data_IF_148756892315
#
_entry.id   IF_148756892315
#
_cell.length_a   1.000
_cell.length_b   1.000
_cell.length_c   1.000
_cell.angle_alpha   90.00
_cell.angle_beta   90.00
_cell.angle_gamma   90.00
#
_symmetry.space_group_name_H-M   'P 1'
#
loop_
_entity.id
_entity.type
_entity.pdbx_description
1 polymer ?
#
# COMPACT_ATOMS: atom_id res chain seq x y z
N UNK A 1 11.08 11.42 23.22
CA UNK A 1 9.83 11.60 23.76
C UNK A 1 9.35 10.76 22.51
N UNK A 2 9.41 10.37 21.55
CA UNK A 2 9.10 9.54 20.64
C UNK A 2 8.78 8.09 21.20
N UNK A 3 9.60 7.74 22.46
CA UNK A 3 9.54 6.50 23.15
C UNK A 3 8.28 6.05 24.20
N UNK A 4 7.56 7.30 24.38
CA UNK A 4 6.08 6.90 25.10
C UNK A 4 5.26 6.76 24.47
N UNK A 5 4.70 7.02 23.20
CA UNK A 5 3.40 6.43 22.35
C UNK A 5 3.09 5.35 22.29
N UNK A 6 4.52 4.08 22.66
CA UNK A 6 4.78 3.15 22.24
C UNK A 6 3.43 1.91 22.36
N UNK A 7 2.47 2.14 23.31
CA UNK A 7 1.68 1.18 23.88
C UNK A 7 0.16 1.16 24.10
N UNK A 8 0.03 2.41 23.43
CA UNK A 8 -1.55 3.19 23.83
C UNK A 8 -2.23 3.04 22.51
N UNK A 9 -3.04 2.19 22.65
CA UNK A 9 -3.77 2.70 21.41
C UNK A 9 -4.48 3.77 20.89
N UNK A 10 -4.96 4.68 22.21
CA UNK A 10 -5.17 6.08 21.95
C UNK A 10 -4.19 6.46 21.11
N UNK A 11 -2.78 6.46 21.24
CA UNK A 11 -2.18 7.53 20.68
C UNK A 11 -2.16 7.31 19.09
N UNK A 12 -2.72 5.98 18.67
CA UNK A 12 -2.77 6.09 17.32
C UNK A 12 -3.93 6.98 16.99
N UNK A 13 -5.43 7.32 17.11
CA UNK A 13 -6.26 7.77 17.28
C UNK A 13 -6.34 9.51 17.12
N UNK A 14 -5.23 10.02 18.54
CA UNK A 14 -4.55 10.94 18.94
C UNK A 14 -3.86 11.40 17.77
N UNK A 15 -3.18 10.95 16.59
CA UNK A 15 -2.56 11.33 15.83
C UNK A 15 -3.52 12.03 14.54
N UNK A 16 -4.68 10.97 14.24
CA UNK A 16 -5.57 11.10 13.19
C UNK A 16 -6.51 12.36 13.87
N UNK A 17 -6.55 12.50 15.10
CA UNK A 17 -7.21 13.69 15.47
C UNK A 17 -6.53 15.56 15.20
N UNK A 18 -5.60 14.68 14.37
CA UNK A 18 -5.27 16.14 13.63
C UNK A 18 -5.62 16.83 12.25
N UNK A 19 -6.25 17.68 12.32
CA UNK A 19 -7.05 18.13 11.12
C UNK A 19 -6.26 18.36 9.85
N UNK A 20 -5.08 18.79 9.70
CA UNK A 20 -4.23 18.61 9.17
C UNK A 20 -3.35 17.20 7.99
N UNK A 21 -3.59 16.16 8.98
CA UNK A 21 -3.43 14.52 8.71
C UNK A 21 -4.41 14.40 7.11
N UNK A 22 -6.32 14.84 7.63
CA UNK A 22 -7.48 15.11 7.19
C UNK A 22 -7.01 15.89 6.05
N UNK A 23 -6.43 16.82 6.19
CA UNK A 23 -6.03 18.28 4.80
C UNK A 23 -5.27 17.36 3.88
N UNK A 24 -4.26 16.96 4.41
CA UNK A 24 -3.22 16.38 3.50
C UNK A 24 -3.88 14.51 2.48
N UNK A 25 -4.74 13.57 3.30
CA UNK A 25 -5.47 13.26 2.98
C UNK A 25 -7.03 13.45 2.19
N UNK A 26 -7.16 14.65 2.20
CA UNK A 26 -8.66 15.25 1.52
C UNK A 26 -8.04 15.40 -0.14
N UNK A 27 -6.70 16.52 0.29
CA UNK A 27 -6.23 16.93 -0.84
C UNK A 27 -4.89 15.92 -2.02
N UNK A 28 -5.21 14.96 -1.43
CA UNK A 28 -4.14 13.61 -2.38
C UNK A 28 -5.41 13.52 -3.31
N UNK A 29 -5.55 14.28 -4.51
CA UNK A 29 -6.03 14.31 -5.91
C UNK A 29 -6.22 12.69 -6.44
N UNK A 30 -5.02 11.96 -6.73
CA UNK A 30 -4.93 10.37 -7.16
C UNK A 30 -5.89 9.21 -5.91
N UNK A 31 -5.75 9.75 -4.97
CA UNK A 31 -6.45 8.81 -3.21
C UNK A 31 -8.06 9.08 -3.58
N UNK A 32 -8.33 10.70 -3.80
CA UNK A 32 -9.80 11.36 -3.80
C UNK A 32 -10.35 10.45 -4.91
N UNK A 33 -9.60 10.37 -6.18
CA UNK A 33 -10.23 10.45 -7.48
C UNK A 33 -10.75 9.10 -7.52
N UNK A 34 -9.59 8.23 -7.12
CA UNK A 34 -10.27 6.75 -6.80
C UNK A 34 -11.26 6.35 -6.48
N UNK A 35 -11.09 6.65 -4.95
CA UNK A 35 -12.21 6.01 -4.26
C UNK A 35 -13.66 6.50 -4.95
N UNK A 36 -13.64 7.87 -5.49
CA UNK A 36 -14.55 8.63 -5.72
C UNK A 36 -15.13 7.98 -6.90
N UNK A 37 -14.23 8.03 -8.30
CA UNK A 37 -14.57 6.78 -9.35
C UNK A 37 -15.35 5.50 -9.53
N UNK A 38 -14.45 4.72 -8.32
CA UNK A 38 -14.79 3.58 -7.62
C UNK A 38 -16.33 3.59 -7.10
N UNK A 39 -16.72 4.41 -6.35
CA UNK A 39 -18.11 4.81 -6.07
C UNK A 39 -19.13 5.23 -6.79
N UNK A 40 -18.88 6.33 -6.71
CA UNK A 40 -19.77 7.47 -7.59
C UNK A 40 -19.69 6.87 -9.12
N UNK A 41 -18.53 6.40 -9.54
CA UNK A 41 -18.85 5.91 -11.25
C UNK A 41 -19.50 4.69 -11.41
N UNK A 42 -19.15 3.84 -10.15
CA UNK A 42 -19.83 2.68 -10.21
C UNK A 42 -21.37 3.02 -9.99
N UNK A 43 -22.11 3.55 -9.44
CA UNK A 43 -23.72 3.92 -8.77
C UNK A 43 -24.02 2.54 -8.77
N UNK A 44 -24.32 1.93 -9.75
CA UNK A 44 -25.23 0.44 -9.78
C UNK A 44 -25.28 -0.28 -8.83
N UNK A 45 -23.57 -0.90 -8.30
CA UNK A 45 -23.15 -1.51 -7.46
C UNK A 45 -23.86 -0.61 -5.90
N UNK A 46 -23.99 0.39 -5.29
CA UNK A 46 -24.31 0.91 -4.41
C UNK A 46 -25.77 1.42 -4.47
N UNK A 47 -26.59 1.34 -5.75
CA UNK A 47 -28.04 1.93 -5.39
C UNK A 47 -29.25 1.05 -4.69
N UNK A 48 -29.34 1.47 -3.91
CA UNK A 48 -30.71 0.58 -2.64
C UNK A 48 -29.79 -0.17 -1.87
N UNK A 49 -28.37 -0.18 -1.87
CA UNK A 49 -27.84 -1.18 -0.92
C UNK A 49 -26.99 -0.74 0.38
N UNK A 50 -27.33 -1.53 1.40
CA UNK A 50 -26.51 -1.19 2.68
C UNK A 50 -25.05 -1.71 3.23
N UNK A 51 -24.12 -0.11 3.39
CA UNK A 51 -22.81 -0.24 3.10
C UNK A 51 -22.17 0.22 4.47
N UNK A 52 -21.38 -0.39 4.88
CA UNK A 52 -20.23 0.03 6.14
C UNK A 52 -19.04 0.69 5.82
N UNK A 53 -19.00 1.91 6.15
CA UNK A 53 -17.36 2.81 6.03
C UNK A 53 -16.77 2.19 7.64
N UNK A 54 -15.65 1.69 7.30
CA UNK A 54 -14.45 1.08 8.45
C UNK A 54 -13.63 2.55 8.39
N UNK A 55 -13.90 3.06 9.35
CA UNK A 55 -12.73 4.20 9.36
C UNK A 55 -12.81 5.56 9.20
N UNK A 56 -14.49 5.96 8.70
CA UNK A 56 -15.04 6.83 8.47
C UNK A 56 -14.17 8.41 8.40
N UNK A 57 -13.58 8.74 8.90
CA UNK A 57 -12.97 9.84 9.59
C UNK A 57 -13.73 11.28 9.39
N UNK A 58 -13.88 11.84 8.28
CA UNK A 58 -14.44 13.09 8.23
C UNK A 58 -16.07 12.87 7.76
N UNK A 59 -16.00 12.00 7.45
CA UNK A 59 -17.33 11.14 6.18
C UNK A 59 -17.35 11.14 5.00
N UNK A 60 -16.36 11.57 4.20
CA UNK A 60 -16.24 11.84 2.74
C UNK A 60 -16.77 10.35 1.68
N UNK A 61 -16.08 9.82 2.17
CA UNK A 61 -16.17 7.78 1.57
C UNK A 61 -17.91 7.85 1.87
N UNK A 62 -18.30 7.75 3.07
CA UNK A 62 -19.63 7.67 3.19
C UNK A 62 -20.47 8.20 2.68
N UNK A 63 -20.82 10.02 2.54
CA UNK A 63 -21.23 10.73 1.30
C UNK A 63 -20.83 10.53 0.07
N UNK A 64 -19.86 9.84 -0.25
CA UNK A 64 -19.72 9.01 -1.98
C UNK A 64 -20.63 8.30 -2.31
N UNK A 65 -21.26 7.35 -0.57
CA UNK A 65 -21.59 5.94 -0.90
C UNK A 65 -23.22 6.66 -1.19
N UNK A 66 -24.17 7.19 -0.23
CA UNK A 66 -25.00 8.11 -0.40
C UNK A 66 -24.90 8.55 -1.37
N UNK A 67 -23.98 9.79 -2.12
CA UNK A 67 -24.61 10.31 -3.65
C UNK A 67 -24.34 8.99 -4.28
N UNK A 68 -23.70 8.08 -4.21
CA UNK A 68 -24.20 6.71 -5.57
C UNK A 68 -25.40 6.01 -5.04
N UNK A 69 -26.49 6.47 -3.97
CA UNK A 69 -27.26 6.21 -3.97
C UNK A 69 -27.68 4.90 -3.51
N UNK A 70 -26.41 4.85 -2.17
CA UNK A 70 -26.63 4.05 -0.99
C UNK A 70 -27.80 4.19 -0.13
N UNK A 71 -28.87 3.00 -0.31
CA UNK A 71 -30.34 3.49 0.98
C UNK A 71 -29.75 3.56 2.01
N UNK A 72 -28.56 3.29 3.20
CA UNK A 72 -28.22 3.54 4.18
C UNK A 72 -26.77 3.18 4.17
N UNK A 73 -26.09 3.95 4.95
CA UNK A 73 -24.47 4.03 5.14
C UNK A 73 -24.23 3.67 7.11
N UNK A 74 -23.41 2.88 6.90
CA UNK A 74 -23.13 3.14 8.72
C UNK A 74 -21.98 3.51 9.02
N UNK A 75 -21.18 4.74 9.25
CA UNK A 75 -20.22 5.12 8.96
C UNK A 75 -19.66 4.93 10.64
N UNK A 76 -18.24 4.23 10.58
CA UNK A 76 -17.95 3.98 11.83
C UNK A 76 -16.50 4.65 12.23
N UNK A 77 -16.49 5.34 13.04
CA UNK A 77 -15.16 6.27 13.62
C UNK A 77 -14.88 6.48 14.69
N UNK A 78 -13.96 6.16 15.37
CA UNK A 78 -13.35 5.76 16.59
C UNK A 78 -12.61 7.00 17.36
N UNK A 79 -11.81 7.89 16.66
CA UNK A 79 -11.50 8.99 17.22
C UNK A 79 -12.92 10.49 17.03
N UNK A 80 -12.49 11.52 17.79
CA UNK A 80 -13.32 13.10 17.83
C UNK A 80 -13.74 13.28 16.24
N UNK A 81 -13.40 13.00 15.71
CA UNK A 81 -13.96 13.29 13.99
C UNK A 81 -15.00 12.71 13.72
N UNK A 82 -15.32 11.33 14.12
CA UNK A 82 -17.19 11.37 14.02
C UNK A 82 -18.25 12.23 15.01
N UNK A 83 -17.76 13.48 15.04
CA UNK A 83 -18.06 15.01 15.90
C UNK A 83 -17.99 15.50 14.41
N UNK A 84 -17.32 15.77 13.44
CA UNK A 84 -16.83 16.62 12.48
C UNK A 84 -18.00 15.77 11.50
N UNK A 85 -17.53 14.53 11.17
CA UNK A 85 -18.35 14.03 10.46
C UNK A 85 -19.95 14.02 10.05
N UNK A 86 -20.15 13.97 11.26
CA UNK A 86 -21.92 14.25 11.55
C UNK A 86 -22.31 15.72 11.21
N UNK A 87 -21.33 17.00 11.07
CA UNK A 87 -21.56 17.87 10.66
C UNK A 87 -21.59 18.56 8.97
N UNK A 88 -20.34 17.34 9.03
CA UNK A 88 -19.79 17.43 7.11
C UNK A 88 -21.34 16.84 6.64
N UNK A 89 -21.95 15.91 6.94
CA UNK A 89 -23.14 15.03 6.42
C UNK A 89 -24.36 15.80 6.50
N UNK A 90 -24.66 16.40 7.73
CA UNK A 90 -25.75 17.55 8.04
C UNK A 90 -25.54 18.43 6.92
N UNK A 91 -24.18 18.73 6.71
CA UNK A 91 -24.18 19.95 5.42
C UNK A 91 -24.41 19.87 4.55
N UNK A 92 -24.56 18.52 3.97
CA UNK A 92 -24.08 17.72 2.65
C UNK A 92 -25.77 17.17 2.43
N UNK A 93 -26.76 17.21 3.63
CA UNK A 93 -28.19 16.43 3.48
C UNK A 93 -28.12 15.51 3.40
N UNK A 94 -27.29 14.36 3.53
CA UNK A 94 -27.18 13.21 3.80
C UNK A 94 -27.53 12.46 5.29
N UNK A 95 -27.78 13.16 6.23
CA UNK A 95 -28.53 12.64 7.71
C UNK A 95 -29.22 11.44 7.94
N UNK A 96 -30.19 11.39 6.79
CA UNK A 96 -31.09 10.40 7.00
C UNK A 96 -30.67 8.81 6.29
N UNK A 97 -29.52 9.41 5.50
CA UNK A 97 -28.82 8.08 5.17
C UNK A 97 -27.73 7.55 5.72
N UNK A 98 -26.73 8.45 6.02
CA UNK A 98 -25.60 8.09 7.10
C UNK A 98 -25.74 8.16 8.39
N UNK A 99 -25.89 7.38 9.20
CA UNK A 99 -25.46 7.05 10.59
C UNK A 99 -23.77 6.93 11.18
N UNK A 100 -23.58 8.03 11.80
CA UNK A 100 -22.00 8.13 12.58
C UNK A 100 -22.28 7.41 14.01
N UNK A 101 -21.19 6.30 13.79
CA UNK A 101 -20.81 5.21 15.23
C UNK A 101 -19.77 6.19 15.78
N UNK A 102 -19.07 6.57 16.94
CA UNK A 102 -18.19 6.94 17.74
C UNK A 102 -17.50 6.31 18.62
N UNK A 103 -17.06 4.93 17.78
CA UNK A 103 -16.70 3.55 18.27
C UNK A 103 -15.48 3.02 17.29
N UNK A 104 -15.10 1.57 17.93
CA UNK A 104 -13.82 1.04 17.32
C UNK A 104 -15.12 -0.26 16.95
N UNK A 105 -14.76 -0.27 15.65
CA UNK A 105 -15.26 -1.41 14.62
C UNK A 105 -15.54 -2.41 15.62
N UNK A 106 -14.60 -3.03 16.01
CA UNK A 106 -14.34 -4.04 16.56
C UNK A 106 -15.73 -3.97 18.17
N UNK A 107 -15.79 -3.00 18.64
CA UNK A 107 -17.06 -2.87 19.88
C UNK A 107 -18.71 -2.14 18.85
N UNK A 108 -18.52 -2.06 17.10
CA UNK A 108 -19.60 -1.47 16.70
C UNK A 108 -20.69 -2.56 17.08
N UNK A 109 -21.97 -2.91 16.60
CA UNK A 109 -22.94 -3.16 16.43
C UNK A 109 -23.83 -3.13 15.80
N UNK A 110 -24.73 -3.51 14.49
CA UNK A 110 -25.77 -3.16 13.53
C UNK A 110 -26.96 -3.17 14.79
N UNK A 111 -28.31 -2.38 14.05
CA UNK A 111 -29.49 -2.01 14.62
C UNK A 111 -29.95 -3.43 15.23
N UNK A 112 -29.80 -4.18 14.08
CA UNK A 112 -30.05 -5.92 14.51
C UNK A 112 -28.97 -6.69 14.74
N UNK A 113 -28.74 -7.81 15.23
CA UNK A 113 -27.72 -8.81 15.13
C UNK A 113 -27.59 -9.85 13.99
N UNK A 114 -28.75 -9.81 13.28
CA UNK A 114 -28.78 -10.42 12.10
C UNK A 114 -28.51 -9.76 10.58
N UNK A 115 -28.49 -8.78 10.89
CA UNK A 115 -28.26 -7.79 10.08
C UNK A 115 -26.91 -7.64 9.27
N UNK A 116 -26.54 -7.60 7.82
CA UNK A 116 -25.65 -7.64 7.23
C UNK A 116 -25.34 -6.79 5.96
N UNK A 117 -24.31 -6.34 6.13
CA UNK A 117 -24.40 -4.94 4.78
C UNK A 117 -23.55 -5.44 3.42
N UNK A 118 -24.25 -4.93 2.32
CA UNK A 118 -23.78 -5.33 1.07
C UNK A 118 -22.68 -4.77 0.57
N UNK A 119 -22.03 -4.38 1.14
CA UNK A 119 -20.70 -3.26 0.64
C UNK A 119 -19.63 -2.72 1.87
N UNK A 120 -18.69 -3.17 2.59
CA UNK A 120 -17.16 -2.31 3.21
C UNK A 120 -16.70 -1.61 2.13
N UNK A 121 -16.56 -0.63 2.67
CA UNK A 121 -15.84 0.66 2.19
C UNK A 121 -14.86 0.81 3.30
N UNK A 122 -13.50 0.97 3.13
CA UNK A 122 -12.62 2.06 3.81
C UNK A 122 -11.70 1.58 3.20
N UNK A 123 -11.23 2.85 3.70
CA UNK A 123 -8.99 3.32 3.71
C UNK A 123 -8.91 2.97 4.70
N UNK A 124 -7.84 1.86 4.83
CA UNK A 124 -7.32 1.51 5.37
C UNK A 124 -5.86 1.48 5.40
N UNK A 125 -5.29 2.78 4.19
CA UNK A 125 -3.60 1.56 3.77
C UNK A 125 -2.79 2.85 4.42
N UNK A 126 -1.51 2.13 4.96
CA UNK A 126 -0.44 2.54 5.66
C UNK A 126 0.37 2.72 4.47
N UNK A 127 2.09 3.51 4.80
CA UNK A 127 3.06 3.58 4.45
C UNK A 127 3.11 1.69 4.43
N UNK A 128 3.75 1.66 3.09
CA UNK A 128 4.12 -0.02 1.99
C UNK A 128 3.23 -0.77 2.40
N UNK A 129 1.19 0.14 2.36
CA UNK A 129 0.23 -0.60 2.39
C UNK A 129 -0.04 -0.91 4.12
N UNK A 130 0.57 -1.46 4.97
CA UNK A 130 0.34 -2.24 6.07
C UNK A 130 0.49 -1.86 7.13
N UNK A 131 1.78 -0.81 7.65
CA UNK A 131 1.93 0.02 7.88
C UNK A 131 0.17 0.58 9.15
N UNK A 132 0.63 0.97 10.21
CA UNK A 132 -0.85 1.22 11.11
C UNK A 132 -1.35 -0.02 11.39
N UNK A 133 -1.37 -1.06 10.93
CA UNK A 133 -2.22 -2.37 11.18
C UNK A 133 -3.67 -2.09 10.71
N UNK A 134 -4.22 -0.90 10.14
CA UNK A 134 -6.02 -0.76 10.25
C UNK A 134 -6.32 -2.13 9.71
N UNK A 135 -5.73 -3.25 8.89
CA UNK A 135 -6.57 -3.96 7.71
C UNK A 135 -7.24 -5.37 8.48
N UNK A 136 -6.32 -5.19 9.65
CA UNK A 136 -7.04 -5.70 10.93
C UNK A 136 -8.46 -5.65 11.47
N UNK A 137 -8.78 -4.37 11.18
CA UNK A 137 -10.39 -3.78 11.37
C UNK A 137 -10.95 -4.26 10.74
N UNK A 138 -10.68 -3.57 9.50
CA UNK A 138 -11.51 -4.04 8.01
C UNK A 138 -11.63 -5.70 7.94
N UNK A 139 -10.97 -6.78 8.22
CA UNK A 139 -11.17 -7.88 8.23
C UNK A 139 -12.12 -8.15 9.38
N UNK A 140 -12.32 -7.81 10.36
CA UNK A 140 -12.94 -7.92 11.64
C UNK A 140 -14.56 -7.56 11.22
N UNK A 141 -13.98 -6.40 10.79
CA UNK A 141 -15.85 -5.94 10.14
C UNK A 141 -16.34 -6.76 8.98
N UNK A 142 -15.50 -6.82 8.24
CA UNK A 142 -16.12 -7.98 6.75
C UNK A 142 -16.57 -9.19 7.38
N UNK A 143 -15.79 -10.10 8.59
CA UNK A 143 -15.81 -11.28 9.15
C UNK A 143 -17.38 -11.29 9.48
N UNK A 144 -17.56 -10.31 10.36
CA UNK A 144 -18.71 -9.74 11.07
C UNK A 144 -20.10 -9.76 9.96
N UNK A 145 -19.84 -8.62 9.54
CA UNK A 145 -20.60 -7.63 9.24
C UNK A 145 -21.29 -7.83 7.64
N UNK A 146 -20.09 -8.38 6.79
CA UNK A 146 -20.35 -8.23 5.36
C UNK A 146 -21.11 -9.93 5.01
N UNK A 147 -22.32 -9.09 4.07
CA UNK A 147 -23.19 -10.73 3.62
C UNK A 147 -22.08 -11.71 2.52
N UNK A 148 -22.66 -13.29 2.53
CA UNK A 148 -21.95 -13.60 1.46
C UNK A 148 -20.92 -13.60 0.32
N UNK A 149 -21.78 -12.71 -0.15
CA UNK A 149 -21.62 -12.37 -1.95
C UNK A 149 -22.03 -10.30 -1.68
N UNK A 150 -20.97 -10.14 -0.65
CA UNK A 150 -20.99 -8.85 -0.54
C UNK A 150 -19.74 -8.35 -1.30
N UNK A 151 -19.43 -7.12 -1.32
CA UNK A 151 -18.26 -6.21 -2.03
C UNK A 151 -17.47 -5.25 -0.99
N UNK A 152 -16.10 -5.60 -1.54
CA UNK A 152 -15.15 -4.89 -0.54
C UNK A 152 -14.25 -3.50 -1.27
N UNK A 153 -14.25 -2.78 -1.15
CA UNK A 153 -13.76 -1.44 -1.42
C UNK A 153 -12.58 -0.86 -0.59
N UNK A 154 -11.36 -1.31 -1.20
CA UNK A 154 -11.34 -1.74 -2.60
C UNK A 154 -11.18 -3.43 -2.36
N UNK A 155 -11.26 -4.30 -2.86
CA UNK A 155 -11.20 -5.74 -2.75
C UNK A 155 -9.91 -6.44 -2.84
N UNK A 156 -9.09 -5.96 -3.71
CA UNK A 156 -8.10 -6.63 -3.55
C UNK A 156 -6.05 -5.56 -3.64
N UNK A 157 -5.34 -6.07 -2.86
CA UNK A 157 -4.34 -5.29 -3.29
C UNK A 157 -3.02 -5.88 -2.93
N UNK A 158 -2.28 -5.38 -3.88
CA UNK A 158 -0.55 -5.65 -3.98
C UNK A 158 0.54 -5.06 -3.58
N UNK A 159 1.60 -5.69 -2.71
CA UNK A 159 2.61 -5.04 -2.84
C UNK A 159 3.73 -5.20 -3.38
N UNK A 160 4.27 -4.21 -3.93
CA UNK A 160 5.54 -4.61 -4.97
C UNK A 160 6.97 -3.82 -4.09
N UNK A 161 7.81 -4.49 -4.87
CA UNK A 161 9.25 -4.06 -4.58
C UNK A 161 9.99 -3.90 -5.75
N UNK A 162 10.93 -2.57 -5.70
CA UNK A 162 12.38 -3.51 -6.68
C UNK A 162 13.39 -2.10 -6.26
N UNK A 163 14.29 -2.65 -6.57
CA UNK A 163 15.77 -2.26 -6.74
C UNK A 163 15.51 -0.89 -7.33
N UNK A 164 16.21 0.19 -6.75
CA UNK A 164 16.36 1.54 -7.34
C UNK A 164 17.60 2.38 -6.92
N UNK A 165 17.48 3.22 -7.29
CA UNK A 165 18.69 4.43 -6.97
C UNK A 165 17.52 5.75 -5.74
N UNK A 166 18.64 5.96 -5.35
CA UNK A 166 18.50 7.25 -4.04
C UNK A 166 19.39 8.65 -4.44
N UNK A 167 19.59 8.99 -5.05
CA UNK A 167 20.47 10.23 -5.40
C UNK A 167 20.52 11.31 -4.18
N UNK A 168 19.12 11.93 -3.62
CA UNK A 168 18.62 12.69 -2.80
C UNK A 168 19.46 12.48 -1.31
N UNK A 169 19.70 10.91 -1.34
CA UNK A 169 20.34 10.71 0.09
C UNK A 169 21.54 10.23 -0.23
N UNK A 170 22.03 9.97 -1.13
CA UNK A 170 23.90 9.66 -1.88
C UNK A 170 24.49 10.80 -2.40
N UNK A 171 23.87 10.89 -3.70
CA UNK A 171 25.25 11.87 -4.13
C UNK A 171 24.33 13.41 -4.53
N UNK A 172 23.56 14.17 -3.51
CA UNK A 172 22.96 15.20 -2.82
C UNK A 172 24.31 15.26 -2.28
N UNK A 173 25.23 15.09 -1.41
CA UNK A 173 26.09 14.94 -1.00
C UNK A 173 27.54 15.62 -1.21
N UNK A 174 27.37 15.17 -2.23
CA UNK A 174 28.88 15.33 -3.31
C UNK A 174 29.16 16.91 -3.36
N UNK A 175 28.17 17.32 -3.53
CA UNK A 175 28.59 19.26 -3.28
C UNK A 175 27.19 20.08 -3.57
N UNK A 176 27.45 20.46 -1.94
CA UNK A 176 25.91 21.00 -1.81
C UNK A 176 26.76 23.02 -1.55
N UNK A 177 25.86 23.55 -2.42
CA UNK A 177 26.53 25.09 -3.22
C UNK A 177 28.17 25.14 -3.26
N UNK A 178 28.51 24.31 -4.12
CA UNK A 178 30.29 23.65 -4.29
C UNK A 178 30.93 23.08 -3.30
N UNK A 179 30.50 22.81 -1.81
CA UNK A 179 30.62 22.44 -0.96
C UNK A 179 30.91 20.97 -0.71
N UNK A 180 31.74 20.17 -0.73
CA UNK A 180 31.72 18.67 -0.34
C UNK A 180 31.24 17.87 1.01
N UNK A 181 30.04 17.67 1.01
CA UNK A 181 29.67 16.89 2.14
C UNK A 181 29.32 15.81 2.60
N UNK A 182 30.44 14.68 1.82
CA UNK A 182 30.09 13.76 1.71
C UNK A 182 29.94 12.72 2.77
N UNK A 183 30.66 13.42 3.81
CA UNK A 183 31.09 12.92 5.32
C UNK A 183 29.60 13.00 6.17
N UNK A 184 29.34 14.40 6.11
CA UNK A 184 27.77 14.33 6.47
C UNK A 184 26.26 13.76 5.92
N UNK A 185 26.95 13.63 4.78
CA UNK A 185 25.48 12.26 3.84
C UNK A 185 25.96 11.07 4.88
N UNK A 186 27.09 10.37 4.67
CA UNK A 186 27.54 9.46 5.23
C UNK A 186 27.24 9.31 7.03
N UNK A 187 26.99 10.43 8.14
CA UNK A 187 26.79 10.64 8.77
C UNK A 187 24.92 10.32 9.10
N UNK A 188 24.22 10.99 8.31
CA UNK A 188 22.95 11.52 8.30
C UNK A 188 22.69 9.88 7.59
N UNK A 189 22.88 9.09 6.72
CA UNK A 189 22.46 8.00 6.66
C UNK A 189 22.75 6.62 7.44
N UNK A 190 24.19 6.56 8.39
CA UNK A 190 23.96 5.58 9.62
C UNK A 190 23.08 6.14 10.75
N UNK A 191 22.52 7.19 10.68
CA UNK A 191 21.73 7.67 11.82
C UNK A 191 20.04 6.72 11.29
N UNK A 192 19.96 6.74 10.14
CA UNK A 192 18.82 6.25 9.53
C UNK A 192 18.60 5.07 9.20
N UNK A 193 19.79 4.03 9.42
CA UNK A 193 20.19 3.01 8.97
C UNK A 193 18.95 1.89 9.20
N UNK A 194 18.41 1.94 10.72
CA UNK A 194 17.89 1.56 11.31
C UNK A 194 16.19 0.80 10.98
N UNK A 195 15.97 2.34 9.92
CA UNK A 195 14.48 2.51 9.60
C UNK A 195 14.28 2.46 8.19
N UNK A 196 13.42 2.54 7.53
CA UNK A 196 12.84 2.69 6.12
C UNK A 196 12.47 4.30 6.25
N UNK A 197 12.84 4.67 4.73
CA UNK A 197 12.23 5.88 4.59
C UNK A 197 11.17 6.09 3.61
N UNK A 198 10.34 6.97 4.27
CA UNK A 198 8.96 7.16 3.33
C UNK A 198 9.54 8.84 2.26
N UNK A 199 9.82 8.34 0.92
CA UNK A 199 10.82 9.04 -0.05
C UNK A 199 9.76 9.06 -1.18
N UNK A 200 9.53 10.42 -2.39
CA UNK A 200 8.99 10.20 -3.75
C UNK A 200 10.42 10.01 -4.31
N UNK A 201 10.03 8.48 -4.90
CA UNK A 201 11.08 8.20 -5.90
C UNK A 201 10.43 8.43 -7.40
N UNK A 202 11.36 9.15 -7.83
CA UNK A 202 11.04 9.45 -9.47
C UNK A 202 11.48 8.31 -10.56
N UNK A 203 10.57 8.17 -11.36
CA UNK A 203 10.30 7.05 -12.24
C UNK A 203 12.04 6.48 -12.83
N UNK A 204 12.78 6.96 -13.35
CA UNK A 204 14.17 7.11 -13.73
C UNK A 204 15.08 6.12 -12.86
N UNK A 205 14.57 6.73 -11.49
CA UNK A 205 15.73 5.44 -10.14
C UNK A 205 15.23 4.01 -10.04
N UNK A 206 13.70 3.92 -10.31
CA UNK A 206 13.67 2.66 -10.59
C UNK A 206 14.19 1.92 -11.07
N UNK A 207 15.06 0.68 -11.04
CA UNK A 207 15.89 -0.16 -11.86
C UNK A 207 15.10 -1.51 -12.02
N UNK A 208 14.41 -1.62 -11.71
CA UNK A 208 12.89 -2.66 -12.30
C UNK A 208 11.79 -1.74 -12.01
N UNK A 209 11.02 -2.57 -12.87
CA UNK A 209 9.19 -1.96 -12.91
C UNK A 209 9.02 -2.55 -11.79
N UNK A 210 9.08 -3.50 -11.04
CA UNK A 210 8.15 -4.22 -9.63
C UNK A 210 8.18 -5.57 -9.91
N UNK A 211 8.81 -6.27 -8.59
CA UNK A 211 8.67 -7.71 -8.15
C UNK A 211 7.27 -7.78 -6.96
N UNK A 212 6.21 -8.45 -7.27
CA UNK A 212 4.73 -8.49 -6.25
C UNK A 212 5.29 -9.42 -5.14
N UNK A 213 5.85 -8.60 -4.25
CA UNK A 213 5.96 -9.40 -2.99
C UNK A 213 4.93 -10.16 -2.55
N UNK A 214 3.60 -9.60 -2.57
CA UNK A 214 2.08 -10.11 -2.00
C UNK A 214 1.06 -9.87 -2.61
N UNK A 215 0.07 -10.41 -2.81
CA UNK A 215 -1.38 -10.29 -3.36
C UNK A 215 -2.50 -10.48 -2.51
N UNK A 216 -3.06 -9.78 -2.13
CA UNK A 216 -4.28 -9.96 -0.71
C UNK A 216 -5.22 -10.20 -1.08
N UNK A 217 -6.08 -10.68 -1.47
CA UNK A 217 -7.66 -11.14 -1.52
C UNK A 217 -8.34 -10.73 -0.66
N UNK A 218 -9.30 -9.38 -0.31
CA UNK A 218 -9.89 -9.27 0.83
C UNK A 218 -10.71 -9.63 1.32
N UNK A 219 -11.52 -10.32 0.50
CA UNK A 219 -12.92 -11.59 0.81
C UNK A 219 -12.31 -12.31 1.30
N UNK A 220 -10.58 -12.91 1.34
CA UNK A 220 -10.33 -13.74 1.86
C UNK A 220 -9.05 -13.86 2.30
N UNK A 221 -8.75 -13.56 3.03
CA UNK A 221 -7.41 -13.06 3.70
C UNK A 221 -7.62 -13.17 4.77
N UNK A 222 -6.89 -14.05 5.55
CA UNK A 222 -7.02 -13.74 6.87
C UNK A 222 -5.71 -12.75 7.79
N UNK A 223 -6.10 -12.63 9.24
CA UNK A 223 -5.24 -11.61 10.11
C UNK A 223 -3.69 -12.52 10.36
N UNK A 224 -3.60 -14.10 10.68
CA UNK A 224 -2.60 -14.91 10.45
C UNK A 224 -1.69 -14.90 9.02
N UNK A 225 -2.51 -14.74 8.00
CA UNK A 225 -1.94 -14.34 6.30
C UNK A 225 -1.34 -13.12 6.94
N UNK A 226 -1.32 -12.42 7.28
CA UNK A 226 -0.60 -11.01 7.53
C UNK A 226 0.44 -10.96 8.33
N UNK A 227 0.99 -11.89 9.02
CA UNK A 227 1.86 -11.63 10.03
C UNK A 227 3.08 -12.24 9.63
N UNK A 228 3.28 -12.54 8.27
CA UNK A 228 4.69 -12.57 7.43
C UNK A 228 4.62 -12.90 6.36
N UNK A 229 5.27 -11.91 5.33
CA UNK A 229 5.49 -12.23 4.00
C UNK A 229 6.95 -12.45 3.89
N UNK A 230 7.32 -13.22 2.42
CA UNK A 230 8.63 -13.49 2.26
C UNK A 230 8.20 -13.31 0.27
N UNK A 231 9.30 -12.85 -0.17
CA UNK A 231 10.13 -12.69 -1.32
C UNK A 231 11.35 -12.70 -1.47
N UNK A 232 12.11 -13.55 -1.99
CA UNK A 232 13.58 -14.11 -2.61
C UNK A 232 13.32 -15.02 -3.75
N UNK A 233 14.04 -13.80 -4.36
CA UNK A 233 13.96 -13.56 -5.87
C UNK A 233 15.51 -13.09 -6.86
N UNK A 234 15.65 -13.31 -7.80
CA UNK A 234 16.93 -13.05 -8.65
C UNK A 234 16.28 -11.82 -10.15
N UNK A 235 16.20 -10.59 -9.64
CA UNK A 235 15.70 -9.47 -10.27
C UNK A 235 16.96 -9.32 -11.85
N UNK A 236 16.43 -9.25 -12.95
CA UNK A 236 16.94 -8.70 -14.09
C UNK A 236 17.16 -7.20 -13.98
N UNK A 237 18.20 -6.70 -13.86
CA UNK A 237 18.39 -5.14 -13.89
C UNK A 237 17.69 -4.66 -15.17
N UNK A 238 16.53 -3.80 -15.35
CA UNK A 238 15.73 -3.39 -16.46
C UNK A 238 16.41 -2.17 -17.09
N UNK A 239 17.34 -0.93 -16.06
CA UNK A 239 18.14 -0.08 -16.13
C UNK A 239 19.05 -0.39 -15.71
N UNK A 240 19.84 0.85 -16.46
CA UNK A 240 21.50 1.20 -15.59
C UNK A 240 21.32 2.54 -14.75
N UNK A 241 21.98 1.79 -13.48
CA UNK A 241 21.94 3.02 -12.60
C UNK A 241 22.72 2.92 -11.26
N UNK A 242 22.76 3.23 -10.13
CA UNK A 242 22.96 3.07 -8.60
C UNK A 242 22.27 1.92 -7.55
N UNK A 243 22.39 0.62 -7.67
CA UNK A 243 21.67 0.14 -6.40
C UNK A 243 21.75 0.93 -4.99
N UNK A 244 20.69 1.16 -4.94
CA UNK A 244 20.99 2.19 -3.29
C UNK A 244 20.05 2.01 -2.65
N UNK A 245 19.22 1.23 -2.82
CA UNK A 245 17.68 0.70 -2.10
C UNK A 245 16.80 0.12 -2.70
N UNK A 246 15.66 -0.40 -1.80
CA UNK A 246 15.08 -1.21 -2.17
C UNK A 246 13.62 -0.26 -2.02
N UNK A 247 12.66 -0.03 -3.27
CA UNK A 247 11.82 0.62 -3.25
C UNK A 247 10.32 -0.37 -3.04
N UNK A 248 9.72 0.24 -2.12
CA UNK A 248 8.02 -0.59 -1.86
C UNK A 248 7.50 0.56 -2.14
N UNK A 249 6.17 0.16 -2.94
CA UNK A 249 4.96 0.65 -2.75
C UNK A 249 3.69 -0.59 -3.06
N UNK A 250 2.44 0.12 -2.92
CA UNK A 250 1.18 -0.68 -3.74
C UNK A 250 0.15 -0.39 -4.54
N UNK A 251 -0.34 -1.05 -5.05
CA UNK A 251 -1.63 -0.87 -5.54
C UNK A 251 -2.89 -1.21 -5.02
N UNK A 252 -4.09 -0.61 -4.98
CA UNK A 252 -5.35 -0.99 -4.30
C UNK A 252 -6.19 -1.25 -5.67
N UNK A 253 -7.28 -2.54 -5.98
CA UNK A 253 -8.12 -2.84 -7.36
C UNK A 253 -9.18 -2.40 -6.84
N UNK A 254 -10.49 -1.50 -7.31
CA UNK A 254 -11.77 -1.68 -6.95
C UNK A 254 -12.63 -2.94 -7.78
N UNK A 255 -13.95 -3.36 -7.62
CA UNK A 255 -14.67 -3.93 -8.15
C UNK A 255 -15.39 -2.72 -8.86
N UNK A 256 -15.50 -3.08 -10.43
CA UNK A 256 -15.74 -2.71 -11.14
C UNK A 256 -17.77 -3.15 -11.74
N UNK A 257 -18.64 -2.51 -11.77
CA UNK A 257 -20.02 -2.93 -12.43
C UNK A 257 -20.11 -3.01 -13.98
N UNK A 258 -20.34 -4.21 -14.04
CA UNK A 258 -21.22 -4.30 -15.80
C UNK A 258 -21.79 -2.95 -16.13
N UNK A 259 -21.57 -2.40 -17.10
CA UNK A 259 -21.63 -1.45 -17.56
C UNK A 259 -22.27 -1.36 -19.00
N UNK A 260 -23.44 -1.96 -19.33
CA UNK A 260 -24.43 -2.24 -20.72
C UNK A 260 -23.35 -3.64 -21.51
N UNK A 261 -22.94 -4.18 -20.21
CA UNK A 261 -22.69 -5.76 -20.92
C UNK A 261 -21.66 -6.09 -21.05
N UNK A 262 -20.48 -4.72 -20.52
CA UNK A 262 -18.66 -4.45 -20.75
C UNK A 262 -18.57 -4.03 -19.19
N UNK A 263 -17.31 -5.21 -19.27
CA UNK A 263 -16.43 -4.92 -18.09
C UNK A 263 -15.66 -3.62 -18.21
N UNK A 264 -15.56 -2.92 -17.54
CA UNK A 264 -14.81 -1.44 -17.87
C UNK A 264 -13.06 -1.87 -17.78
N UNK A 265 -12.21 -1.17 -17.74
CA UNK A 265 -11.29 -1.10 -16.96
C UNK A 265 -10.76 -0.52 -15.59
N UNK A 266 -10.27 -1.83 -14.84
CA UNK A 266 -10.02 -1.79 -13.43
C UNK A 266 -9.72 -0.11 -13.16
N UNK A 267 -10.47 0.04 -12.00
CA UNK A 267 -10.00 1.39 -11.14
C UNK A 267 -9.15 0.92 -10.32
N UNK A 268 -7.91 1.69 -10.06
CA UNK A 268 -6.74 0.90 -9.25
C UNK A 268 -6.18 2.58 -8.90
N UNK A 269 -5.74 2.67 -7.06
CA UNK A 269 -5.30 3.08 -6.72
C UNK A 269 -3.23 2.75 -6.56
N UNK A 270 -2.77 3.53 -7.58
CA UNK A 270 -1.58 2.78 -7.56
C UNK A 270 -0.53 3.89 -6.76
N UNK A 271 0.51 3.95 -6.12
CA UNK A 271 1.67 4.43 -5.10
C UNK A 271 2.96 4.43 -6.36
N UNK A 272 3.06 3.27 -6.99
CA UNK A 272 3.96 3.35 -8.22
C UNK A 272 4.74 4.53 -8.38
N UNK A 273 5.96 4.94 -8.27
CA UNK A 273 6.86 5.91 -8.90
C UNK A 273 6.23 6.21 -10.00
N UNK A 274 5.91 5.97 -11.34
CA UNK A 274 5.16 6.26 -12.19
C UNK A 274 3.65 6.57 -12.27
N UNK A 275 3.11 6.77 -11.20
CA UNK A 275 1.51 7.24 -11.59
C UNK A 275 1.72 8.36 -10.92
N UNK A 276 0.77 8.85 -10.43
CA UNK A 276 0.61 10.16 -10.04
C UNK A 276 0.55 10.47 -8.73
N UNK A 277 1.31 11.46 -7.94
CA UNK A 277 1.70 11.24 -6.52
C UNK A 277 1.11 11.32 -5.67
N UNK A 278 0.82 10.31 -4.34
CA UNK A 278 0.08 10.32 -3.67
C UNK A 278 0.54 10.71 -2.71
N UNK A 279 -0.14 10.75 -1.01
CA UNK A 279 0.80 11.50 0.06
C UNK A 279 1.58 10.01 0.81
N UNK A 280 1.35 8.50 0.51
CA UNK A 280 2.10 7.77 0.99
C UNK A 280 3.41 7.55 0.17
N UNK A 281 3.42 8.53 -0.89
CA UNK A 281 4.50 8.38 -1.90
C UNK A 281 5.45 6.91 -1.64
N UNK A 282 6.58 6.49 -1.19
CA UNK A 282 6.92 4.73 -1.32
C UNK A 282 7.96 4.68 0.11
N UNK A 283 7.80 3.69 0.27
CA UNK A 283 9.20 3.24 1.39
C UNK A 283 10.17 2.78 0.84
N UNK A 284 11.34 3.46 1.33
CA UNK A 284 12.91 3.19 0.67
C UNK A 284 13.70 2.44 1.80
N UNK A 285 13.80 1.30 1.65
CA UNK A 285 15.13 0.59 2.41
C UNK A 285 16.11 0.99 1.84
N UNK A 286 16.88 1.76 2.48
CA UNK A 286 18.40 2.06 1.79
C UNK A 286 19.80 1.04 2.30
N UNK A 287 19.89 0.83 1.24
CA UNK A 287 20.62 -0.11 1.44
C UNK A 287 22.69 0.64 2.38
N UNK A 288 23.38 -0.03 3.14
CA UNK A 288 24.67 0.78 3.43
C UNK A 288 25.72 0.73 2.49
N UNK A 289 26.33 1.76 2.43
CA UNK A 289 27.55 2.82 1.98
C UNK A 289 28.16 1.41 0.85
N UNK A 290 28.45 0.96 1.49
CA UNK A 290 29.68 -0.55 1.39
C UNK A 290 28.28 -1.77 0.48
N UNK A 291 27.43 -1.28 0.41
CA UNK A 291 26.26 -2.49 -0.37
C UNK A 291 25.80 -1.82 -1.45
N UNK A 292 26.13 -0.63 -1.75
CA UNK A 292 25.47 0.31 -3.21
C UNK A 292 26.49 -0.41 -4.31
N UNK A 293 26.02 -0.78 -5.38
CA UNK A 293 26.71 -1.63 -6.54
C UNK A 293 26.27 -0.22 -8.02
N UNK A 294 27.14 -0.39 -8.78
CA UNK A 294 26.61 0.40 -10.17
C UNK A 294 26.07 -0.85 -11.08
N UNK A 295 25.12 -0.69 -11.46
CA UNK A 295 24.40 -1.80 -12.46
C UNK A 295 24.60 -1.27 -13.68
N UNK A 296 24.63 -2.34 -14.52
CA UNK A 296 24.16 -2.10 -16.23
C UNK A 296 22.95 -2.74 -16.27
N UNK A 297 22.61 -2.73 -17.38
CA UNK A 297 21.22 -3.44 -17.72
C UNK A 297 21.25 -4.80 -18.13
N UNK A 298 20.47 -5.95 -17.64
CA UNK A 298 20.43 -7.02 -17.47
C UNK A 298 21.64 -7.77 -16.34
N UNK A 299 21.86 -6.58 -15.96
CA UNK A 299 22.54 -7.17 -14.15
C UNK A 299 21.88 -8.05 -13.54
N UNK A 300 21.90 -9.38 -12.70
CA UNK A 300 21.13 -10.01 -11.52
C UNK A 300 21.26 -9.34 -10.49
N UNK A 301 20.07 -9.06 -9.82
CA UNK A 301 19.92 -8.49 -8.31
C UNK A 301 19.42 -9.26 -7.43
N UNK A 302 19.81 -10.57 -6.74
CA UNK A 302 19.40 -11.34 -6.01
C UNK A 302 19.53 -10.78 -4.65
N UNK A 303 17.98 -10.84 -4.42
CA UNK A 303 17.82 -10.55 -2.54
C UNK A 303 16.71 -11.55 -1.71
N UNK A 304 16.41 -11.17 -0.35
CA UNK A 304 15.21 -11.69 0.28
C UNK A 304 14.57 -10.04 1.12
N UNK A 305 13.22 -10.42 1.04
CA UNK A 305 12.79 -9.60 1.59
C UNK A 305 12.08 -9.88 2.57
N UNK A 306 11.87 -10.08 3.84
CA UNK A 306 11.30 -10.24 4.58
C UNK A 306 10.82 -9.36 6.22
N UNK A 307 8.96 -9.79 5.75
CA UNK A 307 7.96 -8.36 6.15
C UNK A 307 7.35 -9.19 7.16
N UNK A 308 7.74 -9.25 8.48
CA UNK A 308 6.89 -9.92 9.59
C UNK A 308 6.39 -9.15 10.70
N UNK A 309 5.29 -9.37 10.90
CA UNK A 309 4.37 -8.38 12.08
C UNK A 309 5.08 -8.16 13.74
N UNK A 310 5.27 -7.39 14.01
CA UNK A 310 6.09 -6.88 15.43
C UNK A 310 5.39 -7.03 16.48
N UNK A 311 6.38 -8.12 16.97
CA UNK A 311 5.87 -8.69 18.48
C UNK A 311 5.42 -7.96 19.21
N UNK A 312 5.55 -6.74 19.27
CA UNK A 312 4.77 -5.75 20.26
C UNK A 312 3.88 -5.07 20.44
N UNK A 313 3.67 -5.21 18.83
CA UNK A 313 2.48 -4.40 18.46
C UNK A 313 2.55 -4.66 17.32
N UNK A 314 0.54 -5.00 16.62
CA UNK A 314 0.47 -5.14 15.31
C UNK A 314 0.50 -4.12 14.23
N UNK A 315 0.50 -2.68 14.72
CA UNK A 315 0.58 -1.80 14.40
C UNK A 315 1.88 -1.26 12.90
N UNK A 316 2.87 -2.13 13.33
CA UNK A 316 4.25 -2.21 12.93
C UNK A 316 4.53 -3.79 11.66
N UNK A 317 5.43 -3.41 11.32
CA UNK A 317 6.58 -4.59 10.32
C UNK A 317 7.56 -4.32 10.44
N UNK A 318 8.39 -5.44 11.23
CA UNK A 318 10.14 -5.19 11.08
C UNK A 318 10.60 -6.07 9.53
N UNK A 319 11.17 -5.39 8.69
CA UNK A 319 11.69 -5.29 7.81
C UNK A 319 13.20 -5.98 7.74
N UNK A 320 13.18 -6.92 7.29
CA UNK A 320 14.79 -7.41 6.78
C UNK A 320 14.89 -7.93 4.72
N UNK A 321 15.77 -6.99 4.84
CA UNK A 321 16.32 -7.26 3.50
C UNK A 321 17.77 -7.77 3.53
N UNK A 322 17.80 -8.53 2.74
CA UNK A 322 19.16 -9.60 2.86
C UNK A 322 19.52 -9.62 1.01
N UNK A 323 20.95 -9.01 0.95
CA UNK A 323 21.87 -9.17 -0.69
C UNK A 323 22.07 -10.51 -0.59
N UNK A 324 21.31 -11.23 -1.16
CA UNK A 324 22.10 -12.49 -1.77
C UNK A 324 23.09 -12.55 -3.27
N UNK A 325 23.66 -13.59 -3.06
CA UNK A 325 24.74 -14.12 -4.47
C UNK A 325 24.08 -14.71 -5.53
N UNK A 326 23.76 -13.76 -6.40
CA UNK A 326 23.16 -14.17 -7.52
C UNK A 326 23.96 -15.35 -8.39
N UNK A 327 25.22 -15.55 -8.41
CA UNK A 327 25.74 -16.66 -8.43
C UNK A 327 25.44 -18.05 -8.28
N UNK A 328 24.96 -17.93 -6.79
CA UNK A 328 24.54 -19.24 -5.99
C UNK A 328 22.59 -19.50 -5.76
N UNK A 329 22.24 -18.44 -6.11
CA UNK A 329 20.78 -18.37 -6.38
C UNK A 329 20.12 -19.52 -7.61
N UNK A 330 19.33 -19.41 -7.86
CA UNK A 330 18.46 -19.98 -9.02
C UNK A 330 17.88 -18.87 -9.60
N UNK A 331 17.64 -19.33 -11.16
CA UNK A 331 17.23 -17.86 -12.06
C UNK A 331 16.33 -18.46 -12.32
N UNK A 332 15.13 -17.68 -12.58
CA UNK A 332 13.72 -18.11 -13.09
C UNK A 332 14.06 -18.69 -14.90
N UNK A 333 13.48 -19.75 -15.66
CA UNK A 333 13.55 -19.96 -16.29
C UNK A 333 12.61 -19.38 -17.66
N UNK A 334 13.01 -19.06 -18.97
CA UNK A 334 14.17 -18.55 -19.19
C UNK A 334 14.74 -17.19 -18.38
N UNK A 335 15.78 -16.95 -17.97
CA UNK A 335 16.36 -15.79 -17.00
C UNK A 335 17.31 -15.25 -18.57
N UNK A 336 16.87 -13.89 -18.45
CA UNK A 336 17.55 -12.48 -19.36
C UNK A 336 18.84 -12.14 -18.79
N UNK A 337 19.15 -12.04 -17.86
CA UNK A 337 20.46 -11.66 -17.14
C UNK A 337 22.06 -11.90 -18.23
N UNK A 338 22.58 -11.28 -17.92
CA UNK A 338 23.71 -11.30 -18.46
C UNK A 338 24.88 -12.61 -18.03
N UNK A 339 24.10 -13.52 -16.99
CA UNK A 339 25.34 -14.34 -16.69
C UNK A 339 25.82 -15.55 -17.57
N UNK A 340 26.77 -15.99 -17.97
CA UNK A 340 27.40 -17.14 -18.09
C UNK A 340 26.22 -18.13 -18.48
N UNK A 341 25.76 -18.85 -17.02
CA UNK A 341 24.93 -19.48 -16.90
C UNK A 341 23.30 -19.83 -17.39
N UNK A 342 22.56 -18.83 -17.18
CA UNK A 342 21.71 -18.26 -17.58
C UNK A 342 21.68 -18.29 -19.56
N UNK A 343 22.75 -17.74 -20.53
CA UNK A 343 22.97 -17.21 -21.46
C UNK A 343 23.24 -18.93 -21.87
N UNK A 344 24.18 -19.96 -21.82
CA UNK A 344 24.06 -21.39 -21.73
C UNK A 344 22.62 -21.99 -21.84
N UNK A 345 21.42 -21.61 -20.88
CA UNK A 345 20.66 -22.51 -20.18
C UNK A 345 19.62 -21.79 -21.40
N UNK A 346 19.51 -20.53 -21.85
CA UNK A 346 18.86 -20.28 -22.76
C UNK A 346 18.84 -20.84 -24.25
N UNK A 347 20.24 -20.49 -24.48
CA UNK A 347 20.75 -21.06 -25.95
C UNK A 347 20.07 -22.58 -25.91
N UNK A 348 20.32 -23.66 -24.55
CA UNK A 348 19.52 -24.87 -24.94
C UNK A 348 18.18 -25.20 -25.18
N UNK A 349 17.62 -24.38 -23.81
CA UNK A 349 15.89 -24.19 -24.26
C UNK A 349 15.40 -23.89 -25.81
N UNK A 350 16.22 -23.07 -26.44
CA UNK A 350 15.78 -22.62 -28.04
C UNK A 350 15.89 -23.15 -28.67
N UNK A 351 17.05 -24.29 -28.39
CA UNK A 351 17.50 -26.09 -29.18
C UNK A 351 16.68 -26.82 -29.28
N UNK A 352 16.12 -27.12 -27.98
CA UNK A 352 15.30 -28.28 -27.66
C UNK A 352 13.58 -27.75 -28.18
N UNK A 353 13.41 -26.49 -28.40
CA UNK A 353 12.24 -26.19 -28.79
C UNK A 353 11.81 -26.05 -30.22
N UNK A 354 13.36 -26.41 -31.16
CA UNK A 354 13.69 -26.04 -32.72
C UNK A 354 13.25 -27.85 -32.87
N UNK A 355 13.81 -28.62 -32.30
CA UNK A 355 14.02 -30.11 -32.48
C UNK A 355 12.60 -31.30 -31.96
N UNK A 356 11.69 -30.12 -31.43
CA UNK A 356 10.25 -30.85 -31.19
C UNK A 356 9.11 -30.68 -31.50
#
# INVERSE_FOLDING_TARGET
MESEQITNPGAYFDSYEDLKVHELMLTDGPRQNAYHNAIVGNRDLFAGKTVLDVGAGTGILSIFCAQAGARKVYAVEASNLARLAREVIKENNFQDVIDVSECRVEDFRLPNEEERVDIIVSEWMGFFLLHEGMLDSVLVARDRFLKPNGLMFPDTATIYLAPCSVPSRFDRWNSVSGVSMQCFGRALRHQGSDKPEVLTVAPEHLLHEGHVVTWLDLKEVTTEELDAFEAKEVLVGQRTGKLQGFCIWFDCTFPVGEQGGRIPNDIVLSTNPVAPETHWKQTVIPLPEGACEDLEQRDPIAFELKMTRNKDTNRRYDLQLTLLDAEKEEHSLPCECQMTKCILMKAHLEKMQVDG
#
